data_IF_771461882627
#
_entry.id   IF_771461882627
#
_cell.length_a   1.000
_cell.length_b   1.000
_cell.length_c   1.000
_cell.angle_alpha   90.00
_cell.angle_beta   90.00
_cell.angle_gamma   90.00
#
_symmetry.space_group_name_H-M   'P 1'
#
loop_
_entity.id
_entity.type
_entity.pdbx_description
1 polymer ?
#
# COMPACT_ATOMS: atom_id res chain seq x y z
N UNK A 1 12.26 11.90 23.16
CA UNK A 1 11.94 10.24 22.89
C UNK A 1 10.33 10.28 22.18
N UNK A 2 8.98 10.49 22.81
CA UNK A 2 7.64 10.96 22.09
C UNK A 2 7.75 11.51 21.15
N UNK A 3 8.50 12.65 20.39
CA UNK A 3 8.43 13.41 19.19
C UNK A 3 8.72 12.02 18.29
N UNK A 4 10.05 11.21 18.42
CA UNK A 4 9.80 9.90 17.80
C UNK A 4 9.27 9.00 17.55
N UNK A 5 8.53 8.48 18.54
CA UNK A 5 7.17 7.42 18.20
C UNK A 5 6.17 8.06 17.61
N UNK A 6 5.86 9.46 17.94
CA UNK A 6 4.47 10.02 17.14
C UNK A 6 5.03 9.99 15.83
N UNK A 7 6.18 10.88 15.37
CA UNK A 7 6.42 10.26 13.80
C UNK A 7 6.57 8.88 13.33
N UNK A 8 7.00 7.62 14.37
CA UNK A 8 6.73 6.66 13.67
C UNK A 8 5.97 6.34 12.99
N UNK A 9 4.41 6.03 14.24
CA UNK A 9 3.57 5.76 13.83
C UNK A 9 2.46 6.50 12.81
N UNK A 10 2.94 7.66 12.56
CA UNK A 10 2.83 8.15 11.30
C UNK A 10 3.23 8.07 10.00
N UNK A 11 4.75 7.31 10.51
CA UNK A 11 4.96 6.75 9.09
C UNK A 11 4.43 5.69 8.42
N UNK A 12 4.39 4.70 9.68
CA UNK A 12 3.36 3.52 9.57
C UNK A 12 2.24 3.56 9.29
N UNK A 13 1.40 4.59 9.48
CA UNK A 13 -0.09 5.08 8.85
C UNK A 13 0.14 5.21 8.04
N UNK A 14 1.04 6.03 6.81
CA UNK A 14 1.37 6.23 5.62
C UNK A 14 1.20 4.92 4.73
N UNK A 15 2.13 4.36 5.32
CA UNK A 15 3.16 3.12 4.73
C UNK A 15 1.47 2.24 4.48
N UNK A 16 0.88 2.07 5.53
CA UNK A 16 -0.47 1.37 5.14
C UNK A 16 -1.23 2.15 4.64
N UNK A 17 -1.71 3.45 4.56
CA UNK A 17 -2.32 3.57 3.42
C UNK A 17 -1.67 3.74 1.90
N UNK A 18 -0.58 4.10 1.35
CA UNK A 18 -0.01 3.16 0.41
C UNK A 18 -0.34 2.27 0.35
N UNK A 19 0.38 1.11 1.11
CA UNK A 19 0.10 -0.12 0.25
C UNK A 19 -1.79 -0.51 0.19
N UNK A 20 -2.86 0.21 1.27
CA UNK A 20 -4.09 -0.25 0.56
C UNK A 20 -4.19 0.47 -0.74
N UNK A 21 -4.09 1.51 -0.70
CA UNK A 21 -3.86 2.13 -2.16
C UNK A 21 -3.38 1.67 -3.29
N UNK A 22 -1.91 0.62 -3.11
CA UNK A 22 -1.55 -0.11 -4.13
C UNK A 22 -2.44 -0.97 -4.42
N UNK A 23 -2.80 -2.25 -3.31
CA UNK A 23 -3.98 -3.57 -3.47
C UNK A 23 -5.15 -2.49 -4.18
N UNK A 24 -5.76 -1.40 -4.13
CA UNK A 24 -6.98 -0.93 -4.46
C UNK A 24 -6.52 -0.76 -6.01
N UNK A 25 -5.34 0.05 -6.46
CA UNK A 25 -4.87 0.48 -7.82
C UNK A 25 -4.89 -1.15 -8.90
N UNK A 26 -4.23 -2.43 -8.08
CA UNK A 26 -4.23 -3.35 -8.37
C UNK A 26 -5.20 -4.15 -9.12
N UNK A 27 -6.59 -3.45 -8.02
CA UNK A 27 -8.09 -4.31 -8.13
C UNK A 27 -8.65 -3.42 -9.40
N UNK A 28 -8.40 -2.11 -9.16
CA UNK A 28 -8.84 -1.49 -10.55
C UNK A 28 -8.57 -1.33 -12.19
N UNK A 29 -6.99 -1.76 -11.98
CA UNK A 29 -6.57 -2.05 -13.05
C UNK A 29 -6.82 -3.41 -14.00
N UNK A 30 -6.90 -4.62 -12.92
CA UNK A 30 -7.55 -5.73 -13.52
C UNK A 30 -8.88 -5.45 -13.99
N UNK A 31 -9.64 -5.04 -12.72
CA UNK A 31 -11.21 -5.30 -13.45
C UNK A 31 -11.59 -4.28 -14.46
N UNK A 32 -11.22 -3.00 -14.53
CA UNK A 32 -10.75 -2.05 -14.99
C UNK A 32 -12.40 -1.75 -15.52
N UNK A 33 -13.45 -1.07 -14.38
CA UNK A 33 -14.29 -0.87 -14.55
C UNK A 33 -14.70 0.27 -15.29
N UNK A 34 -16.02 0.57 -15.84
CA UNK A 34 -16.93 1.38 -16.55
C UNK A 34 -16.56 2.52 -16.04
N UNK A 35 -16.66 3.05 -14.61
CA UNK A 35 -16.86 4.05 -13.83
C UNK A 35 -15.68 5.13 -13.46
N UNK A 36 -14.48 4.27 -13.64
CA UNK A 36 -13.60 4.34 -13.67
C UNK A 36 -12.02 3.12 -14.34
N UNK A 37 -11.93 3.91 -15.95
CA UNK A 37 -11.59 2.95 -16.93
C UNK A 37 -10.03 3.19 -16.17
N UNK A 38 -9.34 2.77 -15.61
CA UNK A 38 -7.96 2.89 -14.92
C UNK A 38 -6.85 2.38 -15.90
N UNK A 39 -6.93 1.35 -16.29
CA UNK A 39 -6.67 0.44 -17.54
C UNK A 39 -6.17 0.97 -18.56
N UNK A 40 -7.45 1.62 -19.17
CA UNK A 40 -7.32 2.90 -20.64
C UNK A 40 -7.22 3.98 -20.11
N UNK A 41 -7.37 4.47 -19.13
CA UNK A 41 -6.97 5.99 -18.70
C UNK A 41 -5.22 5.84 -18.79
N UNK A 42 -4.60 4.92 -18.11
CA UNK A 42 -3.37 4.59 -17.93
C UNK A 42 -2.52 4.15 -19.58
N UNK A 43 -3.71 3.85 -19.97
CA UNK A 43 -2.98 3.08 -21.70
C UNK A 43 -2.69 2.03 -21.35
N UNK A 44 -2.50 1.03 -20.81
CA UNK A 44 -1.94 -0.16 -20.50
C UNK A 44 -2.88 -1.45 -21.09
N UNK A 45 -1.60 -1.99 -21.84
CA UNK A 45 -2.14 -3.27 -22.73
C UNK A 45 -2.61 -4.60 -21.53
N UNK A 46 -3.25 -5.04 -22.07
CA UNK A 46 -3.90 -6.49 -21.27
C UNK A 46 -2.85 -7.59 -20.85
N UNK A 47 -2.25 -7.32 -21.74
CA UNK A 47 -0.54 -8.84 -21.24
C UNK A 47 0.00 -8.13 -19.96
N UNK A 48 0.64 -6.68 -19.91
CA UNK A 48 0.53 -6.25 -18.64
C UNK A 48 0.03 -6.26 -17.27
N UNK A 49 -1.56 -7.01 -17.27
CA UNK A 49 -1.79 -6.54 -16.26
C UNK A 49 -1.73 -7.21 -15.04
N UNK A 50 -1.26 -8.36 -15.66
CA UNK A 50 -1.06 -9.45 -14.74
C UNK A 50 0.49 -9.14 -13.52
N UNK A 51 1.39 -8.53 -14.45
CA UNK A 51 2.78 -8.23 -14.13
C UNK A 51 2.22 -7.01 -13.44
N UNK A 52 1.52 -6.10 -12.96
CA UNK A 52 0.71 -5.03 -12.34
C UNK A 52 0.22 -5.03 -11.01
N UNK A 53 -0.79 -6.22 -11.45
CA UNK A 53 -1.30 -6.78 -10.57
C UNK A 53 -0.37 -7.72 -9.49
N UNK A 54 0.70 -8.32 -9.72
CA UNK A 54 1.45 -8.99 -9.00
C UNK A 54 2.35 -7.65 -8.43
N UNK A 55 3.17 -6.85 -8.66
CA UNK A 55 4.10 -6.06 -8.49
C UNK A 55 3.39 -5.34 -7.14
N UNK A 56 2.46 -4.53 -7.99
CA UNK A 56 1.45 -3.96 -7.16
C UNK A 56 0.79 -4.81 -5.85
N UNK A 57 0.40 -5.75 -5.62
CA UNK A 57 -0.11 -6.79 -4.51
C UNK A 57 1.32 -7.14 -3.95
N UNK A 58 2.36 -7.42 -4.37
CA UNK A 58 3.29 -7.86 -3.73
C UNK A 58 3.84 -6.36 -2.57
N UNK A 59 4.12 -5.61 -3.21
CA UNK A 59 4.64 -3.97 -2.89
C UNK A 59 3.50 -3.42 -1.70
N UNK A 60 2.55 -3.53 -2.04
CA UNK A 60 0.96 -3.29 -1.25
C UNK A 60 1.04 -3.96 -0.27
N UNK A 61 1.57 -5.41 -0.09
CA UNK A 61 1.50 -6.42 1.20
C UNK A 61 2.88 -6.05 1.91
N UNK A 62 3.88 -5.80 1.01
CA UNK A 62 4.78 -5.57 2.33
C UNK A 62 4.93 -4.29 2.79
N UNK A 63 4.43 -3.08 2.04
CA UNK A 63 4.01 -1.80 2.97
C UNK A 63 2.93 -1.96 3.95
N UNK A 64 1.77 -2.94 4.09
CA UNK A 64 0.98 -2.97 5.06
C UNK A 64 1.79 -3.28 6.20
N UNK A 65 2.55 -4.78 6.23
CA UNK A 65 3.35 -5.19 6.68
C UNK A 65 4.09 -4.47 7.76
N UNK A 66 4.94 -3.77 6.60
CA UNK A 66 6.48 -2.91 7.65
C UNK A 66 5.24 -1.41 8.32
N UNK A 67 4.55 -0.83 7.55
CA UNK A 67 3.51 -0.25 8.58
C UNK A 67 3.20 -0.80 9.67
N UNK A 68 2.44 -1.76 10.02
CA UNK A 68 2.08 -2.20 11.11
C UNK A 68 3.79 -2.81 11.99
N UNK A 69 4.52 -3.30 11.42
CA UNK A 69 5.62 -3.22 12.28
C UNK A 69 6.45 -2.13 12.76
N UNK A 70 6.32 -0.94 12.14
CA UNK A 70 6.70 0.65 12.47
C UNK A 70 6.01 0.56 13.71
N UNK A 71 4.53 0.64 13.75
CA UNK A 71 3.64 1.06 14.55
C UNK A 71 3.90 0.52 15.91
N UNK A 72 3.99 -1.11 15.58
CA UNK A 72 3.96 -1.65 17.11
C UNK A 72 5.48 -1.79 17.81
N UNK A 73 6.47 -1.58 16.89
CA UNK A 73 7.77 -1.23 17.75
C UNK A 73 7.81 -0.17 18.26
N UNK A 74 7.72 1.02 17.68
CA UNK A 74 7.45 2.50 18.46
C UNK A 74 6.37 2.69 19.43
N UNK A 75 5.44 2.11 19.24
CA UNK A 75 3.93 2.20 20.50
C UNK A 75 4.09 0.97 20.89
N UNK A 76 4.31 -0.40 20.92
CA UNK A 76 4.31 -1.13 22.33
C UNK A 76 5.64 -1.81 22.46
N UNK A 77 6.63 -2.00 21.74
CA UNK A 77 7.51 -2.52 22.31
C UNK A 77 8.75 -1.68 22.77
N UNK A 78 8.45 -0.55 23.03
CA UNK A 78 9.34 0.55 24.34
C UNK A 78 8.71 0.81 25.78
N UNK A 79 7.50 0.34 25.67
CA UNK A 79 6.64 0.33 27.19
C UNK A 79 7.31 -0.87 27.94
N UNK A 80 8.05 -1.68 27.68
CA UNK A 80 8.24 -2.78 28.38
C UNK A 80 9.76 -2.83 28.77
#
# INVERSE_FOLDING_TARGET
MRVKSVLASLVGLLQILIGVSAIIAAYLIYYNPSCFEVRTLLGLRGEYVAFFFLILGVVGFFSIISGILVIYEWTFAREG
#
